data_IF_111469459697
#
_entry.id   IF_111469459697
#
_cell.length_a   1.000
_cell.length_b   1.000
_cell.length_c   1.000
_cell.angle_alpha   90.00
_cell.angle_beta   90.00
_cell.angle_gamma   90.00
#
_symmetry.space_group_name_H-M   'P 1'
#
loop_
_entity.id
_entity.type
_entity.pdbx_description
1 polymer ?
#
# COMPACT_ATOMS: atom_id res chain seq x y z
N UNK A 1 32.97 -26.40 28.72
CA UNK A 1 31.34 -25.28 29.06
C UNK A 1 30.96 -24.36 27.34
N UNK A 2 29.98 -24.87 26.31
CA UNK A 2 30.15 -23.57 25.33
C UNK A 2 28.91 -22.93 25.60
N UNK A 3 28.87 -21.75 25.97
CA UNK A 3 27.61 -20.87 26.24
C UNK A 3 27.23 -20.40 25.19
N UNK A 4 26.06 -21.33 24.83
CA UNK A 4 25.43 -20.97 23.46
C UNK A 4 24.67 -19.84 24.52
N UNK A 5 24.84 -18.72 23.65
CA UNK A 5 24.14 -17.62 23.72
C UNK A 5 22.39 -17.51 22.89
N UNK A 6 21.32 -17.55 23.27
CA UNK A 6 19.98 -17.80 23.50
C UNK A 6 19.86 -16.37 22.57
N UNK A 7 20.30 -15.34 22.10
CA UNK A 7 19.60 -14.36 21.15
C UNK A 7 18.15 -14.67 20.86
N UNK A 8 17.36 -14.36 22.37
CA UNK A 8 15.84 -14.11 21.95
C UNK A 8 15.80 -12.77 20.54
N UNK A 9 15.19 -13.07 19.62
CA UNK A 9 14.90 -12.43 18.62
C UNK A 9 13.88 -12.14 18.73
N UNK A 10 14.09 -10.65 19.34
CA UNK A 10 12.73 -9.52 19.46
C UNK A 10 11.98 -9.43 18.51
N UNK A 11 10.86 -10.29 18.49
CA UNK A 11 10.34 -9.95 17.19
C UNK A 11 9.57 -8.56 16.70
N UNK A 12 10.91 -8.21 15.74
CA UNK A 12 10.62 -7.06 14.88
C UNK A 12 9.40 -7.14 14.20
N UNK A 13 8.19 -6.72 14.35
CA UNK A 13 6.76 -6.50 14.27
C UNK A 13 7.22 -5.78 12.63
N UNK A 14 6.95 -6.33 11.41
CA UNK A 14 6.81 -6.05 9.65
C UNK A 14 5.99 -4.57 9.81
N UNK A 15 6.55 -3.47 9.72
CA UNK A 15 6.56 -2.32 9.53
C UNK A 15 5.27 -2.41 8.52
N UNK A 16 3.27 -2.13 8.33
CA UNK A 16 2.81 -1.79 7.93
C UNK A 16 2.88 -0.19 6.99
N UNK A 17 3.15 -0.72 5.92
CA UNK A 17 3.02 0.92 5.16
C UNK A 17 1.60 0.66 4.17
N UNK A 18 1.03 2.10 4.20
CA UNK A 18 -0.46 2.48 3.48
C UNK A 18 -0.01 3.51 2.47
N UNK A 19 0.00 3.49 1.38
CA UNK A 19 0.24 5.15 0.71
C UNK A 19 -1.06 5.11 0.00
N UNK A 20 -1.75 6.45 0.34
CA UNK A 20 -3.02 7.33 -0.31
C UNK A 20 -2.79 8.11 -0.94
N UNK A 21 -3.24 7.81 -2.01
CA UNK A 21 -3.31 9.17 -3.49
C UNK A 21 -4.47 9.91 -3.51
N UNK A 22 -4.51 11.31 -3.63
CA UNK A 22 -5.75 11.99 -3.44
C UNK A 22 -5.51 12.81 -4.61
N UNK A 23 -7.00 12.72 -5.02
CA UNK A 23 -7.57 13.59 -6.39
C UNK A 23 -7.01 13.02 -7.43
N UNK A 24 -6.68 13.59 -8.79
CA UNK A 24 -6.22 12.65 -10.35
C UNK A 24 -4.84 12.34 -10.43
N UNK A 25 -4.77 13.33 -9.63
CA UNK A 25 -2.91 13.22 -9.80
C UNK A 25 -2.56 12.08 -8.59
N UNK A 26 -2.53 11.79 -7.52
CA UNK A 26 -2.55 11.02 -6.46
C UNK A 26 -3.12 9.49 -7.10
N UNK A 27 -4.21 9.32 -7.74
CA UNK A 27 -4.74 8.09 -8.43
C UNK A 27 -3.77 7.57 -9.53
N UNK A 28 -3.49 8.35 -10.16
CA UNK A 28 -2.28 7.98 -10.93
C UNK A 28 -1.70 7.46 -11.26
N UNK A 29 -0.79 8.54 -9.80
CA UNK A 29 0.67 8.08 -9.24
C UNK A 29 0.51 6.81 -8.52
N UNK A 30 -1.07 6.03 -7.89
CA UNK A 30 -0.90 4.80 -7.53
C UNK A 30 -0.84 3.99 -8.67
N UNK A 31 -1.76 4.21 -9.70
CA UNK A 31 -2.25 3.56 -10.71
C UNK A 31 -0.39 2.95 -11.42
N UNK A 32 0.30 3.90 -11.19
CA UNK A 32 2.05 3.61 -12.05
C UNK A 32 2.55 2.47 -10.66
N UNK A 33 2.50 3.12 -9.50
CA UNK A 33 3.00 2.05 -8.21
C UNK A 33 2.52 0.71 -8.33
N UNK A 34 1.71 0.81 -8.73
CA UNK A 34 0.73 -0.74 -9.19
C UNK A 34 1.05 -1.25 -10.27
N UNK A 35 1.40 -0.60 -11.36
CA UNK A 35 1.55 -1.24 -12.65
C UNK A 35 2.97 -1.23 -12.39
N UNK A 36 3.84 -0.92 -11.78
CA UNK A 36 5.55 -1.31 -11.82
C UNK A 36 5.20 -2.20 -10.69
N UNK A 37 4.48 -3.01 -9.91
CA UNK A 37 4.44 -3.94 -9.03
C UNK A 37 5.01 -3.51 -7.59
N UNK A 38 4.55 -2.61 -7.04
CA UNK A 38 5.50 -1.98 -5.64
C UNK A 38 4.48 -2.65 -4.79
N UNK A 39 5.23 -3.76 -4.05
CA UNK A 39 4.81 -4.70 -2.97
C UNK A 39 4.89 -4.11 -1.82
N UNK A 40 4.17 -4.95 -0.55
CA UNK A 40 4.35 -4.46 0.93
C UNK A 40 3.73 -3.43 1.49
N UNK A 41 2.73 -2.82 0.35
CA UNK A 41 2.18 -1.51 0.39
C UNK A 41 0.70 -2.00 0.35
N UNK A 42 -0.14 -1.36 1.38
CA UNK A 42 -1.95 -1.27 0.67
C UNK A 42 -2.01 0.10 0.11
N UNK A 43 -2.52 0.19 -0.87
CA UNK A 43 -3.16 1.17 -1.65
C UNK A 43 -4.62 1.53 -1.40
N UNK A 44 -4.66 2.97 -1.18
CA UNK A 44 -5.58 3.51 -0.84
C UNK A 44 -6.12 4.92 -1.78
N UNK A 45 -7.02 4.79 -2.79
CA UNK A 45 -7.51 5.94 -3.74
C UNK A 45 -8.38 6.78 -3.29
N UNK A 46 -8.77 8.28 -3.27
CA UNK A 46 -9.55 9.09 -2.89
C UNK A 46 -9.61 10.35 -3.43
N UNK A 47 -10.85 10.32 -4.08
CA UNK A 47 -11.07 11.59 -5.01
C UNK A 47 -12.96 12.15 -4.83
N UNK A 48 -12.85 13.21 -5.23
CA UNK A 48 -14.58 13.47 -5.77
C UNK A 48 -14.83 13.46 -7.06
N UNK A 49 -14.19 12.94 -7.73
CA UNK A 49 -14.47 12.26 -9.17
C UNK A 49 -14.20 10.76 -9.20
N UNK A 50 -16.12 10.32 -9.38
CA UNK A 50 -16.27 8.84 -10.02
C UNK A 50 -15.43 8.40 -10.65
N UNK A 51 -15.37 8.74 -11.66
CA UNK A 51 -15.20 8.26 -12.84
C UNK A 51 -13.79 8.02 -13.03
N UNK A 52 -12.81 8.99 -11.61
CA UNK A 52 -11.06 8.36 -11.90
C UNK A 52 -10.91 7.05 -10.61
N UNK A 53 -12.01 7.20 -10.08
CA UNK A 53 -12.08 5.75 -9.03
C UNK A 53 -12.57 4.59 -9.40
N UNK A 54 -13.12 4.63 -10.67
CA UNK A 54 -13.44 3.47 -11.61
C UNK A 54 -12.23 2.83 -12.06
N UNK A 55 -11.62 4.06 -12.85
CA UNK A 55 -10.20 3.33 -13.23
C UNK A 55 -9.00 2.86 -12.62
N UNK A 56 -9.05 3.10 -11.30
CA UNK A 56 -8.37 2.37 -10.00
C UNK A 56 -8.94 1.31 -9.48
N UNK A 57 -9.94 0.56 -10.07
CA UNK A 57 -10.67 -0.49 -9.23
C UNK A 57 -9.68 -1.34 -9.71
N UNK A 58 -8.24 -1.84 -10.39
CA UNK A 58 -8.41 -2.81 -11.15
C UNK A 58 -7.40 -3.94 -10.36
N UNK A 59 -7.19 -4.00 -9.25
CA UNK A 59 -6.78 -5.24 -8.59
C UNK A 59 -7.28 -5.13 -6.84
N UNK A 60 -7.55 -6.71 -6.33
CA UNK A 60 -7.62 -6.84 -5.01
C UNK A 60 -6.66 -6.09 -3.85
N UNK A 61 -5.99 -5.54 -4.06
CA UNK A 61 -5.30 -5.16 -3.21
C UNK A 61 -4.51 -3.33 -3.08
N UNK A 62 -6.50 -2.71 -3.61
CA UNK A 62 -6.46 -1.37 -3.80
C UNK A 62 -7.73 -0.92 -2.99
N UNK A 63 -7.80 -0.34 -1.88
CA UNK A 63 -9.42 0.41 -1.44
C UNK A 63 -9.19 1.39 -2.60
N UNK A 64 -10.62 1.98 -2.17
CA UNK A 64 -10.70 3.15 -3.17
C UNK A 64 -12.05 3.58 -2.20
N UNK A 65 -11.79 5.05 -2.08
CA UNK A 65 -13.39 6.07 -0.82
C UNK A 65 -13.27 7.45 -2.19
N UNK A 66 -14.50 7.43 -2.77
CA UNK A 66 -15.18 8.74 -2.88
C UNK A 66 -15.40 10.01 -1.82
N UNK A 67 -15.08 10.58 -2.04
CA UNK A 67 -15.34 12.23 -0.82
C UNK A 67 -16.18 12.78 -1.70
#
# INVERSE_FOLDING_TARGET
MEFVYDVAESAVSPAVIKVIGLGGGGCNAINNMVANNVRSVEFISANTDAQSLAKTMRRRESSWVRI
#
